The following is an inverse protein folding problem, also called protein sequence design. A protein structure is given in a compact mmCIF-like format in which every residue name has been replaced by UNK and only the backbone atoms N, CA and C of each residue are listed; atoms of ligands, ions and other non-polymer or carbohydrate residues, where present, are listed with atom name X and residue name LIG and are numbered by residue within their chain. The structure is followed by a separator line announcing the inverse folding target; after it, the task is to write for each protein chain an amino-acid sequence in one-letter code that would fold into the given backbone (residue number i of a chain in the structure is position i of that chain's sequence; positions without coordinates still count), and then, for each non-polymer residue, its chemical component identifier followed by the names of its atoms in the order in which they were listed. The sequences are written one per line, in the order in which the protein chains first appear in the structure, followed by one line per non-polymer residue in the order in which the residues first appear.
data_IF_953806373173
#
_entry.id   IF_953806373173
#
_cell.length_a   1.000
_cell.length_b   1.000
_cell.length_c   1.000
_cell.angle_alpha   90.00
_cell.angle_beta   90.00
_cell.angle_gamma   90.00
#
_symmetry.space_group_name_H-M   'P 1'
#
loop_
_entity.id
_entity.type
_entity.pdbx_description
1 polymer ?
#
# COMPACT_ATOMS: atom_id res chain seq x y z
N UNK A 1 -11.73 6.25 -0.20
CA UNK A 1 -10.04 6.91 -0.61
C UNK A 1 -9.92 8.39 -0.07
N UNK A 2 -9.06 8.70 0.93
CA UNK A 2 -8.39 10.03 1.85
C UNK A 2 -8.01 10.82 0.65
N UNK A 3 -8.22 11.15 -0.56
CA UNK A 3 -7.60 11.52 -1.94
C UNK A 3 -6.79 12.88 -1.95
N UNK A 4 -7.28 13.59 -0.66
CA UNK A 4 -6.79 15.06 -0.36
C UNK A 4 -5.84 15.26 0.45
N UNK A 5 -6.10 14.08 1.69
CA UNK A 5 -5.18 14.24 2.47
C UNK A 5 -4.10 13.23 2.26
N UNK A 6 -4.11 11.93 1.38
CA UNK A 6 -3.42 11.13 0.85
C UNK A 6 -3.18 11.28 -0.73
N UNK A 7 -2.67 11.91 -1.23
CA UNK A 7 -2.80 12.15 -2.43
C UNK A 7 -2.07 11.27 -3.28
N UNK A 8 -0.64 11.01 -2.19
CA UNK A 8 0.62 10.07 -2.97
C UNK A 8 0.25 8.99 -2.98
N UNK A 9 -0.20 8.74 -1.63
CA UNK A 9 -0.61 7.30 -1.46
C UNK A 9 -2.33 6.46 -2.36
N UNK A 10 -3.05 7.40 -2.22
CA UNK A 10 -4.00 7.13 -3.04
C UNK A 10 -3.60 6.91 -4.60
N UNK A 11 -2.82 7.81 -5.09
CA UNK A 11 -2.51 8.08 -6.48
C UNK A 11 -1.49 6.70 -7.07
N UNK A 12 -0.79 6.23 -5.78
CA UNK A 12 0.01 4.89 -6.26
C UNK A 12 -1.26 3.77 -6.04
N UNK A 13 -1.93 3.95 -5.33
CA UNK A 13 -2.97 2.64 -4.78
C UNK A 13 -3.86 2.82 -6.22
N UNK A 14 -4.49 3.61 -6.85
CA UNK A 14 -5.78 4.06 -7.87
C UNK A 14 -4.54 3.43 -9.26
N UNK A 15 -3.37 3.66 -9.05
CA UNK A 15 -2.21 3.27 -10.25
C UNK A 15 -2.11 2.28 -10.49
N UNK A 16 -1.82 1.00 -9.24
CA UNK A 16 -1.63 0.59 -9.73
C UNK A 16 -2.87 -1.05 -9.81
N UNK A 17 -4.01 -0.46 -9.41
CA UNK A 17 -5.38 -0.72 -9.70
C UNK A 17 -5.40 -0.68 -11.39
N UNK A 18 -5.16 0.44 -12.05
CA UNK A 18 -5.35 0.66 -13.37
C UNK A 18 -4.62 -0.17 -14.18
N UNK A 19 -3.54 -0.40 -13.71
CA UNK A 19 -2.57 -1.26 -14.77
C UNK A 19 -2.33 -3.08 -14.36
N UNK A 20 -3.58 -3.29 -13.36
CA UNK A 20 -4.11 -4.56 -12.82
C UNK A 20 -2.80 -5.15 -11.76
N UNK A 21 -2.06 -4.65 -11.45
CA UNK A 21 -1.11 -5.21 -10.49
C UNK A 21 -1.38 -5.88 -9.09
N UNK A 22 -2.27 -5.75 -8.80
CA UNK A 22 -3.22 -6.38 -7.52
C UNK A 22 -4.25 -7.76 -8.34
N UNK A 23 -4.01 -7.78 -9.21
CA UNK A 23 -4.60 -9.16 -10.12
C UNK A 23 -3.92 -10.21 -9.29
N UNK A 24 -4.94 -11.30 -8.68
CA UNK A 24 -4.23 -11.87 -8.26
C UNK A 24 -3.09 -12.20 -6.89
N UNK A 25 -3.35 -11.19 -6.37
CA UNK A 25 -2.41 -11.13 -5.63
C UNK A 25 -3.07 -11.81 -4.63
N UNK A 26 -2.30 -12.40 -3.23
CA UNK A 26 -3.03 -13.51 -2.39
C UNK A 26 -2.77 -12.16 -1.21
N UNK A 27 -4.25 -12.62 -0.35
CA UNK A 27 -4.04 -12.41 1.10
C UNK A 27 -3.10 -13.38 1.55
N UNK A 28 -2.00 -12.54 2.09
CA UNK A 28 -0.79 -13.48 2.71
C UNK A 28 -0.68 -13.34 4.29
N UNK A 29 -1.54 -12.62 4.72
CA UNK A 29 -1.42 -12.48 6.23
C UNK A 29 -3.08 -12.09 6.79
N UNK A 30 -3.39 -12.86 7.72
CA UNK A 30 -4.79 -12.95 8.33
C UNK A 30 -4.29 -13.12 9.63
N UNK A 31 -4.58 -12.01 10.40
CA UNK A 31 -4.63 -11.81 11.79
C UNK A 31 -6.34 -11.65 12.35
N UNK A 32 -6.78 -12.21 13.21
CA UNK A 32 -7.99 -12.55 13.44
C UNK A 32 -8.56 -11.12 14.44
N UNK A 33 -9.46 -10.85 13.86
CA UNK A 33 -10.37 -9.33 14.72
C UNK A 33 -9.33 -8.18 14.85
N UNK A 34 -8.00 -7.83 13.88
CA UNK A 34 -7.37 -7.09 13.67
C UNK A 34 -6.78 -6.90 12.52
N UNK A 35 -6.52 -7.61 11.36
CA UNK A 35 -6.38 -6.71 9.66
C UNK A 35 -5.81 -8.03 9.11
N UNK A 36 -6.33 -7.93 7.82
CA UNK A 36 -6.05 -8.42 6.73
C UNK A 36 -4.59 -7.81 5.85
N UNK A 37 -3.70 -8.59 5.24
CA UNK A 37 -2.44 -7.81 4.45
C UNK A 37 -2.65 -8.33 3.21
N UNK A 38 -2.39 -7.47 2.51
CA UNK A 38 -2.04 -8.03 0.47
C UNK A 38 -1.50 -6.55 0.03
N UNK A 39 -1.27 -6.92 -1.61
CA UNK A 39 -0.72 -5.96 -2.33
C UNK A 39 0.67 -6.54 -2.54
N UNK A 40 1.15 -7.35 -1.86
CA UNK A 40 2.45 -8.07 -2.73
C UNK A 40 2.47 -9.36 -3.91
N UNK A 41 2.65 -9.12 -4.87
CA UNK A 41 2.36 -9.42 -6.40
C UNK A 41 2.98 -11.23 -6.26
N UNK A 42 4.35 -11.31 -5.37
CA UNK A 42 4.67 -12.34 -5.25
C UNK A 42 4.53 -13.37 -4.38
N UNK A 43 3.53 -12.90 -3.07
CA UNK A 43 2.67 -13.18 -2.24
C UNK A 43 3.85 -13.87 -0.64
N UNK A 44 4.56 -13.34 -1.22
CA UNK A 44 5.38 -13.55 0.28
C UNK A 44 5.69 -12.93 1.21
N UNK A 45 4.92 -11.64 1.09
CA UNK A 45 4.61 -10.56 2.27
C UNK A 45 5.79 -9.85 1.90
N UNK A 46 7.33 -9.90 1.35
CA UNK A 46 8.47 -8.81 1.18
C UNK A 46 8.41 -8.34 -0.20
N UNK A 47 8.02 -8.78 -1.03
CA UNK A 47 8.02 -8.40 -2.32
C UNK A 47 7.15 -6.69 -1.95
N UNK A 48 6.71 -6.18 -3.77
CA UNK A 48 5.83 -4.74 -3.94
C UNK A 48 6.59 -3.88 -4.13
N UNK A 49 5.84 -2.88 -5.00
CA UNK A 49 6.78 -1.85 -5.17
C UNK A 49 5.20 -0.60 -5.33
N UNK A 50 6.25 0.71 -5.63
CA UNK A 50 5.41 1.53 -5.83
C UNK A 50 5.30 1.50 -7.62
N UNK A 51 4.08 2.52 -7.89
CA UNK A 51 4.11 2.68 -9.35
C UNK A 51 5.04 3.44 -10.04
N UNK A 52 5.59 4.43 -8.95
CA UNK A 52 6.79 5.10 -9.39
C UNK A 52 8.08 4.08 -9.84
N UNK A 53 8.09 3.03 -8.99
CA UNK A 53 9.14 2.59 -9.44
C UNK A 53 9.48 1.67 -10.98
N UNK A 54 8.35 2.08 -12.03
CA UNK A 54 7.56 1.90 -13.15
C UNK A 54 7.80 2.59 -14.16
N UNK A 55 8.25 4.03 -13.18
CA UNK A 55 8.47 5.60 -14.10
C UNK A 55 10.00 5.99 -13.34
N UNK A 56 10.56 5.74 -12.59
CA UNK A 56 11.79 5.95 -11.53
C UNK A 56 13.09 5.23 -11.75
N UNK A 57 12.83 3.52 -12.05
CA UNK A 57 13.39 2.80 -11.56
C UNK A 57 13.44 2.02 -10.19
N UNK A 58 14.02 1.52 -9.38
CA UNK A 58 14.52 0.88 -8.26
C UNK A 58 14.72 1.83 -7.35
N UNK A 59 15.10 3.17 -7.29
CA UNK A 59 15.16 4.14 -6.98
C UNK A 59 14.08 4.12 -6.07
N UNK A 60 13.04 4.29 -6.61
CA UNK A 60 11.50 4.58 -6.63
C UNK A 60 10.34 3.88 -5.95
N UNK A 61 11.30 2.47 -5.84
CA UNK A 61 10.79 1.29 -5.29
C UNK A 61 9.43 1.73 -4.42
N UNK A 62 10.00 2.47 -3.21
CA UNK A 62 9.50 3.07 -2.24
C UNK A 62 9.11 4.42 -2.14
N UNK A 63 8.22 4.87 -1.43
CA UNK A 63 7.95 6.71 -1.04
C UNK A 63 7.63 6.69 -0.04
N UNK A 64 7.53 7.96 0.30
CA UNK A 64 7.45 8.88 1.84
C UNK A 64 6.12 8.82 2.30
N UNK A 65 5.31 8.12 3.46
CA UNK A 65 4.35 8.40 4.05
C UNK A 65 3.69 9.48 4.18
N UNK A 66 2.45 10.08 3.80
CA UNK A 66 2.33 11.43 4.40
C UNK A 66 1.20 11.07 5.51
N UNK A 67 1.69 11.83 6.51
CA UNK A 67 1.09 11.53 7.74
C UNK A 67 0.43 12.67 8.73
N UNK A 68 -0.11 13.71 7.98
CA UNK A 68 -0.43 14.80 8.37
C UNK A 68 -2.08 14.99 7.50
N UNK A 69 -3.14 15.20 7.37
CA UNK A 69 -3.46 15.61 8.87
C UNK A 69 -3.39 13.86 9.33
N UNK A 70 -3.21 13.83 10.90
CA UNK A 70 -3.78 12.12 11.17
C UNK A 70 -4.80 11.23 11.18
N UNK A 71 -4.93 10.78 10.47
CA UNK A 71 -6.17 9.80 10.32
C UNK A 71 -5.72 8.79 11.20
N UNK A 72 -6.86 8.45 11.81
CA UNK A 72 -6.99 6.94 13.04
C UNK A 72 -7.74 5.85 12.39
N UNK A 73 -7.39 4.60 12.80
CA UNK A 73 -7.99 3.61 12.27
C UNK A 73 -9.23 3.40 13.14
N UNK A 74 -10.28 4.30 13.10
CA UNK A 74 -11.83 3.65 14.05
C UNK A 74 -12.23 2.62 13.75
N UNK A 75 -12.52 2.45 12.44
CA UNK A 75 -13.28 1.70 12.10
C UNK A 75 -13.01 0.27 10.93
N UNK A 76 -13.81 -0.59 11.20
CA UNK A 76 -13.60 -1.65 10.46
C UNK A 76 -13.49 -1.44 9.19
N UNK A 77 -12.21 -2.18 8.56
CA UNK A 77 -12.46 -1.35 6.56
C UNK A 77 -12.21 -0.56 6.37
N UNK A 78 -10.70 -0.24 7.37
CA UNK A 78 -9.76 1.40 6.79
C UNK A 78 -8.59 0.63 6.37
N UNK A 79 -8.95 0.69 5.37
CA UNK A 79 -7.66 0.67 4.24
C UNK A 79 -6.03 2.06 4.56
N UNK A 80 -5.13 0.75 4.53
CA UNK A 80 -3.96 1.52 5.13
C UNK A 80 -2.71 1.03 4.22
N UNK A 81 -1.74 1.97 4.03
CA UNK A 81 -0.30 0.85 3.52
C UNK A 81 0.57 0.53 4.69
N UNK A 82 0.83 -0.43 4.34
CA UNK A 82 2.00 -1.35 4.80
C UNK A 82 3.22 -0.26 5.03
N UNK A 83 4.07 -0.22 5.99
CA UNK A 83 5.32 0.48 6.45
C UNK A 83 6.03 -0.86 6.10
N UNK A 84 6.90 -0.66 4.96
CA UNK A 84 8.49 -1.35 4.14
C UNK A 84 9.80 -1.26 5.40
N UNK A 85 9.83 -0.27 5.91
CA UNK A 85 10.72 0.52 7.11
C UNK A 85 10.79 1.86 6.03
N UNK A 86 11.39 2.74 7.37
CA UNK A 86 12.04 3.86 7.74
C UNK A 86 10.80 5.00 7.32
N UNK A 87 9.26 4.68 7.33
CA UNK A 87 8.14 5.26 7.01
C UNK A 87 8.03 5.38 5.51
N UNK A 88 8.42 4.06 4.79
CA UNK A 88 8.26 4.15 3.20
C UNK A 88 7.05 3.33 2.89
N UNK A 89 6.15 3.78 1.85
CA UNK A 89 4.99 3.11 1.23
C UNK A 89 5.57 2.37 0.23
N UNK A 90 5.29 1.09 -0.49
CA UNK A 90 5.19 0.28 -1.57
C UNK A 90 4.00 0.03 -2.23
N UNK A 91 3.33 -1.46 -2.82
CA UNK A 91 2.09 -1.76 -3.16
C UNK A 91 1.39 -2.09 -1.88
N UNK A 92 2.16 -2.44 -0.87
CA UNK A 92 1.19 -3.30 0.08
C UNK A 92 0.14 -2.86 1.29
N UNK A 93 -1.14 -3.06 1.40
CA UNK A 93 -1.64 -2.36 2.08
C UNK A 93 -2.74 -3.09 3.20
N UNK A 94 -3.28 -3.12 4.21
CA UNK A 94 -3.85 -3.52 5.01
C UNK A 94 -5.25 -3.06 5.24
N UNK A 95 -6.22 -3.62 5.46
CA UNK A 95 -7.61 -3.55 5.91
C UNK A 95 -8.11 -3.75 7.29
#
# INVERSE_FOLDING_TARGET
LYTEERPRACLNFLKLCKVKYYNYCLIYNVQRDFIIQTGDPTGTGRGGESIFCQLYGDQARFFEAEKVPRIRHKKKGTVSMVNNGSDQHGSQFLI
#
